data_IF_890126985132
#
_entry.id   IF_890126985132
#
_cell.length_a   1.000
_cell.length_b   1.000
_cell.length_c   1.000
_cell.angle_alpha   90.00
_cell.angle_beta   90.00
_cell.angle_gamma   90.00
#
_symmetry.space_group_name_H-M   'P 1'
#
loop_
_entity.id
_entity.type
_entity.pdbx_description
1 polymer ?
#
# COMPACT_ATOMS: atom_id res chain seq x y z
N UNK A 1 -62.80 22.51 30.17
CA UNK A 1 -61.72 23.38 30.85
C UNK A 1 -60.23 22.44 31.18
N UNK A 2 -60.08 22.26 30.49
CA UNK A 2 -58.44 22.96 30.23
C UNK A 2 -57.60 22.42 32.12
N UNK A 3 -56.55 21.20 31.03
CA UNK A 3 -54.78 21.58 31.90
C UNK A 3 -54.49 21.09 30.41
N UNK A 4 -53.75 21.87 29.81
CA UNK A 4 -52.60 21.93 29.07
C UNK A 4 -51.23 20.84 29.99
N UNK A 5 -50.32 20.43 29.51
CA UNK A 5 -49.39 20.73 28.76
C UNK A 5 -48.47 19.67 28.41
N UNK A 6 -48.15 19.69 27.08
CA UNK A 6 -47.22 18.50 26.11
C UNK A 6 -45.77 18.95 26.56
N UNK A 7 -45.13 18.06 27.36
CA UNK A 7 -43.60 18.34 27.29
C UNK A 7 -43.60 17.67 25.92
N UNK A 8 -42.91 18.10 24.93
CA UNK A 8 -42.55 17.12 23.59
C UNK A 8 -40.88 16.96 23.97
N UNK A 9 -41.07 15.45 24.08
CA UNK A 9 -39.08 14.93 23.67
C UNK A 9 -38.66 14.96 22.15
N UNK A 10 -38.03 15.58 21.83
CA UNK A 10 -37.29 16.03 20.55
C UNK A 10 -36.66 14.79 19.89
N UNK A 11 -37.35 13.77 19.04
CA UNK A 11 -36.81 13.00 18.41
C UNK A 11 -36.02 13.45 17.37
N UNK A 12 -34.61 14.22 17.58
CA UNK A 12 -33.54 14.18 16.82
C UNK A 12 -33.48 13.38 15.70
N UNK A 13 -33.70 13.69 14.41
CA UNK A 13 -33.21 12.99 13.12
C UNK A 13 -32.22 11.93 13.33
N UNK A 14 -31.99 10.35 13.40
CA UNK A 14 -31.26 9.69 12.69
C UNK A 14 -31.51 9.10 11.04
N UNK A 15 -31.88 10.35 10.50
CA UNK A 15 -31.75 9.89 8.45
C UNK A 15 -30.80 10.74 8.02
N UNK A 16 -29.71 9.89 8.57
CA UNK A 16 -28.27 9.93 7.91
C UNK A 16 -27.96 8.41 7.37
N UNK A 17 -27.11 8.35 6.22
CA UNK A 17 -25.96 7.48 6.15
C UNK A 17 -26.29 5.94 6.59
N UNK A 18 -27.17 5.01 5.25
CA UNK A 18 -26.98 3.99 4.81
C UNK A 18 -26.95 3.02 3.42
N UNK A 19 -27.23 4.61 2.42
CA UNK A 19 -27.52 4.44 1.11
C UNK A 19 -26.13 3.79 0.43
N UNK A 20 -24.91 4.13 0.90
CA UNK A 20 -23.11 4.17 0.62
C UNK A 20 -23.23 2.66 0.27
N UNK A 21 -23.53 2.02 1.37
CA UNK A 21 -23.00 0.73 1.53
C UNK A 21 -23.24 -0.36 0.22
N UNK A 22 -24.65 -0.62 0.15
CA UNK A 22 -25.10 -1.26 -0.58
C UNK A 22 -24.76 -1.36 -2.14
N UNK A 23 -24.20 0.24 -2.46
CA UNK A 23 -23.62 0.03 -4.05
C UNK A 23 -22.65 -0.80 -3.87
N UNK A 24 -21.24 -1.30 -3.12
CA UNK A 24 -20.40 -1.78 -3.26
C UNK A 24 -20.12 -2.82 -3.70
N UNK A 25 -21.49 -3.69 -2.51
CA UNK A 25 -21.49 -5.30 -2.91
C UNK A 25 -22.30 -5.67 -4.15
N UNK A 26 -23.12 -5.16 -4.71
CA UNK A 26 -23.09 -5.23 -6.38
C UNK A 26 -21.97 -5.22 -7.49
N UNK A 27 -20.92 -4.68 -7.08
CA UNK A 27 -19.52 -4.44 -7.99
C UNK A 27 -19.05 -5.69 -8.06
N UNK A 28 -19.01 -7.02 -7.69
CA UNK A 28 -18.56 -8.40 -7.58
C UNK A 28 -19.47 -8.63 -8.84
N UNK A 29 -19.71 -8.10 -9.78
CA UNK A 29 -20.25 -9.09 -10.80
C UNK A 29 -19.05 -8.58 -12.00
N UNK A 30 -18.24 -9.57 -12.33
CA UNK A 30 -17.48 -9.36 -13.77
C UNK A 30 -16.99 -8.05 -14.31
N UNK A 31 -16.18 -7.22 -13.70
CA UNK A 31 -15.44 -6.50 -13.89
C UNK A 31 -14.65 -6.75 -15.15
N UNK A 32 -14.78 -7.30 -16.36
CA UNK A 32 -13.39 -7.43 -17.62
C UNK A 32 -12.80 -6.06 -18.08
N UNK A 33 -11.55 -5.66 -16.88
CA UNK A 33 -11.31 -4.12 -17.44
C UNK A 33 -10.04 -5.14 -18.67
N UNK A 34 -10.23 -3.52 -19.71
CA UNK A 34 -9.42 -3.87 -20.87
C UNK A 34 -7.97 -3.00 -20.51
N UNK A 35 -7.74 -2.14 -19.40
CA UNK A 35 -6.78 -1.88 -18.79
C UNK A 35 -6.62 -1.85 -17.61
N UNK A 36 -5.30 -2.27 -17.55
CA UNK A 36 -4.50 -2.56 -16.31
C UNK A 36 -4.50 -1.54 -14.92
N UNK A 37 -4.33 0.01 -15.53
CA UNK A 37 -4.04 0.89 -14.82
C UNK A 37 -5.48 1.27 -13.94
N UNK A 38 -6.55 1.25 -14.51
CA UNK A 38 -7.91 1.20 -14.33
C UNK A 38 -8.31 0.26 -13.14
N UNK A 39 -7.93 -1.32 -13.46
CA UNK A 39 -8.51 -2.40 -13.04
C UNK A 39 -7.52 -2.22 -11.14
N UNK A 40 -6.38 -1.58 -11.60
CA UNK A 40 -5.35 -1.28 -10.13
C UNK A 40 -6.32 -0.37 -9.24
N UNK A 41 -6.67 0.48 -9.90
CA UNK A 41 -6.97 2.18 -9.25
C UNK A 41 -8.32 1.79 -8.52
N UNK A 42 -9.57 0.97 -9.18
CA UNK A 42 -10.74 0.22 -8.68
C UNK A 42 -10.21 -0.84 -7.66
N UNK A 43 -9.51 -1.76 -7.72
CA UNK A 43 -9.32 -2.29 -6.55
C UNK A 43 -8.44 -1.83 -5.73
N UNK A 44 -7.37 -0.76 -5.78
CA UNK A 44 -7.33 -0.30 -4.71
C UNK A 44 -8.30 0.66 -3.55
N UNK A 45 -9.26 1.47 -4.67
CA UNK A 45 -10.58 1.73 -4.26
C UNK A 45 -11.37 1.07 -3.32
N UNK A 46 -11.37 -0.01 -3.53
CA UNK A 46 -12.43 -1.37 -2.77
C UNK A 46 -11.69 -1.74 -1.21
N UNK A 47 -10.18 -0.93 -0.73
CA UNK A 47 -9.69 -0.76 0.67
C UNK A 47 -10.41 -0.30 1.25
N UNK A 48 -10.82 -1.12 2.77
CA UNK A 48 -11.35 0.27 3.43
C UNK A 48 -10.55 1.41 3.90
N UNK A 49 -10.52 2.22 3.67
CA UNK A 49 -9.92 3.21 4.68
C UNK A 49 -10.41 3.42 5.91
N UNK A 50 -9.66 2.75 6.84
CA UNK A 50 -9.57 2.92 8.21
C UNK A 50 -8.58 3.77 9.11
N UNK A 51 -8.80 4.78 9.76
CA UNK A 51 -8.37 6.17 10.28
C UNK A 51 -7.52 5.79 10.83
N UNK A 52 -7.53 4.76 12.08
CA UNK A 52 -6.36 4.16 12.94
C UNK A 52 -5.71 3.14 12.43
N UNK A 53 -5.55 2.94 11.14
CA UNK A 53 -4.89 1.89 10.53
C UNK A 53 -4.44 2.16 9.42
N UNK A 54 -3.24 2.38 9.01
CA UNK A 54 -2.47 3.16 8.36
C UNK A 54 -1.85 2.32 7.31
N UNK A 55 -3.18 0.76 6.52
CA UNK A 55 -2.17 0.18 6.12
C UNK A 55 -2.85 0.31 4.84
N UNK A 56 -1.31 0.52 3.64
CA UNK A 56 -1.64 0.58 2.78
C UNK A 56 -1.92 0.00 1.64
N UNK A 57 -2.80 0.09 0.46
CA UNK A 57 -3.64 -1.04 -0.12
C UNK A 57 -2.44 -2.16 -1.30
N UNK A 58 -2.44 -3.11 -0.90
CA UNK A 58 -1.55 -3.83 -2.33
C UNK A 58 -2.64 -5.13 -2.79
N UNK A 59 -2.33 -5.12 -4.59
CA UNK A 59 -3.22 -5.95 -4.80
C UNK A 59 -2.46 -6.99 -5.21
N UNK A 60 -2.72 -8.43 -5.40
CA UNK A 60 -2.35 -9.38 -5.64
C UNK A 60 -2.16 -9.69 -7.41
N UNK A 61 -0.93 -10.13 -7.81
CA UNK A 61 -0.94 -10.09 -9.63
C UNK A 61 -1.52 -11.35 -10.14
N UNK A 62 -2.31 -12.25 -9.44
CA UNK A 62 -3.50 -13.03 -9.41
C UNK A 62 -4.39 -12.99 -9.56
N UNK A 63 -4.85 -11.78 -8.49
CA UNK A 63 -6.15 -10.82 -8.30
C UNK A 63 -6.45 -10.20 -9.83
N UNK A 64 -5.28 -9.54 -10.25
CA UNK A 64 -5.44 -8.52 -11.12
C UNK A 64 -5.37 -9.47 -12.71
N UNK A 65 -5.06 -10.47 -12.90
CA UNK A 65 -5.18 -11.99 -13.87
C UNK A 65 -6.44 -12.05 -13.52
N UNK A 66 -7.30 -12.30 -12.61
CA UNK A 66 -8.43 -12.43 -12.83
C UNK A 66 -9.66 -11.81 -13.36
N UNK A 67 -8.95 -10.36 -13.16
CA UNK A 67 -9.65 -9.40 -13.87
C UNK A 67 -9.48 -8.37 -14.72
N UNK A 68 -8.66 -9.07 -15.61
CA UNK A 68 -8.24 -8.38 -16.96
C UNK A 68 -7.94 -9.64 -17.84
N UNK A 69 -8.89 -10.06 -18.72
CA UNK A 69 -8.73 -11.19 -20.08
C UNK A 69 -7.38 -10.76 -20.48
N UNK A 70 -6.50 -10.33 -20.71
CA UNK A 70 -5.46 -10.66 -21.01
C UNK A 70 -4.03 -10.55 -20.39
N UNK A 71 -3.58 -11.80 -19.85
CA UNK A 71 -2.06 -11.70 -19.37
C UNK A 71 -0.95 -10.79 -19.61
N UNK A 72 -1.22 -11.35 -21.41
CA UNK A 72 0.64 -10.81 -21.66
C UNK A 72 -0.05 -9.04 -22.10
N UNK A 73 -0.94 -8.54 -21.96
CA UNK A 73 -1.38 -6.89 -21.51
C UNK A 73 -1.22 -5.93 -20.61
N UNK A 74 -0.99 -7.41 -19.54
CA UNK A 74 -0.98 -6.66 -17.79
C UNK A 74 0.65 -6.64 -17.46
N UNK A 75 1.22 -7.85 -17.76
CA UNK A 75 2.40 -7.99 -18.11
C UNK A 75 3.58 -6.66 -18.39
N UNK A 76 3.20 -6.31 -19.95
CA UNK A 76 3.71 -5.27 -20.54
C UNK A 76 3.36 -4.13 -20.25
N UNK A 77 1.94 -3.68 -19.82
CA UNK A 77 1.36 -2.59 -18.91
C UNK A 77 2.37 -2.69 -17.29
N UNK A 78 2.12 -3.41 -16.56
CA UNK A 78 2.58 -3.30 -15.16
C UNK A 78 4.11 -3.72 -15.42
N UNK A 79 5.03 -3.64 -16.70
CA UNK A 79 6.43 -3.29 -16.83
C UNK A 79 6.54 -1.80 -17.28
N UNK A 80 5.42 -1.35 -18.28
CA UNK A 80 6.16 0.16 -18.18
C UNK A 80 5.41 1.25 -17.36
N UNK A 81 4.03 0.99 -16.27
CA UNK A 81 3.94 0.97 -14.99
C UNK A 81 5.31 1.88 -13.95
N UNK A 82 5.71 -0.02 -13.78
CA UNK A 82 7.21 0.01 -12.58
C UNK A 82 8.27 1.28 -13.61
N UNK A 83 8.47 1.15 -15.14
CA UNK A 83 9.59 1.82 -15.23
C UNK A 83 9.15 3.04 -14.95
N UNK A 84 8.16 3.81 -15.27
CA UNK A 84 7.39 5.02 -15.19
C UNK A 84 7.18 5.59 -13.52
N UNK A 85 7.39 4.66 -12.49
CA UNK A 85 7.56 5.03 -11.19
C UNK A 85 6.31 5.05 -10.59
N UNK A 86 5.28 4.61 -10.89
CA UNK A 86 4.01 4.53 -11.05
C UNK A 86 3.65 3.53 -9.72
N UNK A 87 4.07 2.36 -10.23
CA UNK A 87 3.97 1.16 -9.15
C UNK A 87 5.31 1.04 -8.78
N UNK A 88 4.97 -0.07 -7.50
CA UNK A 88 5.97 -1.32 -7.16
C UNK A 88 5.44 -2.33 -6.95
N UNK A 89 6.01 -3.12 -7.68
CA UNK A 89 6.01 -4.72 -7.70
C UNK A 89 7.11 -5.12 -6.45
N UNK A 90 6.65 -6.40 -5.68
CA UNK A 90 7.29 -6.92 -4.65
C UNK A 90 6.85 -8.71 -4.88
N UNK A 91 7.66 -9.44 -4.78
CA UNK A 91 7.86 -10.46 -4.72
C UNK A 91 7.19 -10.81 -3.43
N UNK A 92 6.02 -11.76 -3.71
CA UNK A 92 5.38 -12.70 -2.42
C UNK A 92 6.17 -14.05 -2.27
N UNK A 93 6.00 -14.39 -0.73
CA UNK A 93 6.83 -15.80 -0.10
C UNK A 93 5.87 -16.38 -0.25
N UNK A 94 4.30 -16.11 -0.48
CA UNK A 94 3.01 -17.24 -0.38
C UNK A 94 4.14 -18.00 -1.69
N UNK A 95 3.44 -19.29 -0.94
CA UNK A 95 3.88 -21.04 -1.86
C UNK A 95 3.50 -21.26 -3.36
N UNK A 96 2.98 -20.13 -4.18
CA UNK A 96 2.72 -20.04 -5.56
C UNK A 96 3.46 -18.73 -6.31
N UNK A 97 4.56 -18.01 -5.57
CA UNK A 97 5.28 -17.02 -6.90
C UNK A 97 4.41 -15.94 -6.59
N UNK A 98 3.40 -15.54 -6.07
CA UNK A 98 2.75 -14.50 -6.67
C UNK A 98 3.62 -13.13 -6.29
N UNK A 99 3.01 -12.40 -6.43
CA UNK A 99 3.40 -10.71 -6.61
C UNK A 99 2.51 -10.11 -5.83
N UNK A 100 2.65 -9.00 -4.95
CA UNK A 100 2.29 -7.61 -4.34
C UNK A 100 2.26 -6.13 -5.46
N UNK A 101 1.35 -5.90 -5.87
CA UNK A 101 1.82 -4.98 -6.27
C UNK A 101 0.82 -3.57 -5.82
N UNK A 102 1.78 -2.55 -5.37
CA UNK A 102 1.34 -1.36 -4.82
C UNK A 102 1.93 0.17 -5.14
N UNK A 103 1.10 0.86 -5.59
CA UNK A 103 1.33 1.85 -5.96
C UNK A 103 2.88 3.29 -5.09
N UNK A 104 3.62 3.89 -6.20
CA UNK A 104 4.10 4.04 -5.37
C UNK A 104 4.03 5.49 -4.52
N UNK A 105 3.13 6.23 -4.66
CA UNK A 105 2.89 7.33 -3.72
C UNK A 105 1.98 6.04 -2.37
N UNK A 106 1.33 5.13 -2.59
CA UNK A 106 1.19 4.61 -1.40
C UNK A 106 1.90 4.44 -0.11
N UNK A 107 2.78 3.72 -1.47
CA UNK A 107 4.72 2.98 -0.66
C UNK A 107 4.70 4.36 0.31
N UNK A 108 5.28 5.34 -0.71
CA UNK A 108 6.02 6.59 -0.13
C UNK A 108 5.27 7.29 1.29
N UNK A 109 3.51 7.20 1.22
CA UNK A 109 2.75 7.15 2.26
C UNK A 109 3.07 6.77 3.43
N UNK A 110 3.38 5.29 3.73
CA UNK A 110 3.52 4.20 4.31
C UNK A 110 5.06 4.46 5.22
N UNK A 111 6.31 4.50 3.99
CA UNK A 111 7.53 4.77 4.65
C UNK A 111 7.30 6.37 5.39
N UNK A 112 6.69 7.55 4.90
CA UNK A 112 6.54 8.76 5.87
C UNK A 112 5.52 8.23 7.40
N UNK A 113 4.49 7.67 6.96
CA UNK A 113 4.40 7.17 8.45
C UNK A 113 4.92 6.53 9.16
N UNK A 114 5.55 5.44 8.58
CA UNK A 114 7.07 4.83 9.17
C UNK A 114 7.27 6.22 10.09
N UNK A 115 8.45 6.59 9.55
CA UNK A 115 9.72 7.62 9.43
C UNK A 115 9.06 8.45 10.98
N UNK A 116 7.27 9.85 10.66
CA UNK A 116 7.00 10.24 11.48
C UNK A 116 6.77 9.36 13.29
N UNK A 117 6.25 8.11 13.32
CA UNK A 117 6.49 7.35 13.99
C UNK A 117 8.05 6.47 15.02
N UNK A 118 8.57 6.53 13.76
CA UNK A 118 10.16 6.39 14.53
C UNK A 118 10.89 7.76 15.29
N UNK A 119 10.87 9.20 14.75
CA UNK A 119 10.86 9.90 14.88
C UNK A 119 10.10 10.67 16.30
N UNK A 120 9.00 10.05 16.68
CA UNK A 120 7.93 10.40 18.11
C UNK A 120 8.81 9.69 18.79
N UNK A 121 8.78 8.11 18.90
CA UNK A 121 9.47 7.36 19.61
C UNK A 121 10.93 7.92 19.89
N UNK A 122 11.44 8.52 18.93
CA UNK A 122 13.27 8.87 19.38
C UNK A 122 13.75 7.80 19.14
N UNK A 123 13.58 6.43 17.87
CA UNK A 123 14.10 5.33 18.27
C UNK A 123 14.95 5.30 17.11
N UNK A 124 15.97 5.33 17.41
CA UNK A 124 17.35 4.62 15.72
C UNK A 124 17.02 5.78 14.88
N UNK A 125 18.21 5.58 14.29
CA UNK A 125 18.62 6.42 13.11
C UNK A 125 18.16 6.74 12.14
N UNK A 126 17.33 7.63 12.19
CA UNK A 126 16.46 7.92 11.32
C UNK A 126 16.71 8.04 10.09
N UNK A 127 18.40 8.40 9.69
CA UNK A 127 18.75 9.04 8.48
C UNK A 127 18.52 7.68 7.51
N UNK A 128 18.25 6.36 8.25
CA UNK A 128 18.74 5.09 7.45
C UNK A 128 17.07 5.11 6.27
N UNK A 129 16.22 5.68 6.81
CA UNK A 129 14.75 5.91 5.87
C UNK A 129 14.98 6.94 4.75
N UNK A 130 15.84 8.21 5.03
CA UNK A 130 16.07 8.94 3.86
C UNK A 130 16.40 8.56 3.12
N UNK A 131 17.96 7.51 3.12
CA UNK A 131 18.66 6.54 2.37
C UNK A 131 17.99 5.77 1.76
N UNK A 132 17.00 5.17 2.18
CA UNK A 132 16.18 4.63 1.73
C UNK A 132 15.51 4.68 0.70
N UNK A 133 14.92 6.29 1.28
CA UNK A 133 13.88 6.91 -0.16
C UNK A 133 14.44 7.32 -0.92
N UNK A 134 15.62 7.61 -1.01
CA UNK A 134 16.91 8.38 -1.55
C UNK A 134 17.53 7.82 -2.67
N UNK A 135 18.04 6.54 -2.16
CA UNK A 135 19.13 5.77 -2.91
C UNK A 135 18.57 4.00 -3.09
N UNK A 136 17.52 3.58 -2.65
CA UNK A 136 16.74 2.35 -2.65
C UNK A 136 15.57 2.54 -3.59
N UNK A 137 14.89 3.11 -3.44
CA UNK A 137 13.52 2.98 -4.26
C UNK A 137 13.52 3.92 -5.24
N UNK A 138 14.42 5.24 -5.28
CA UNK A 138 14.84 5.12 -6.81
C UNK A 138 15.71 5.47 -7.49
N UNK A 139 16.56 3.68 -7.15
CA UNK A 139 17.33 3.29 -8.24
C UNK A 139 17.29 2.25 -8.33
N UNK A 140 16.55 1.40 -7.30
CA UNK A 140 16.12 -0.45 -7.48
C UNK A 140 14.28 -0.31 -8.01
N UNK A 141 13.85 -0.34 -8.72
CA UNK A 141 12.95 -0.71 -9.90
C UNK A 141 12.02 -2.37 -9.58
N UNK A 142 13.32 -3.04 -9.25
CA UNK A 142 12.81 -5.07 -9.57
C UNK A 142 12.49 -5.09 -8.29
N UNK A 143 11.70 -6.46 -8.37
CA UNK A 143 10.52 -6.51 -6.80
C UNK A 143 11.37 -7.43 -6.02
N UNK A 144 12.75 -7.43 -6.16
CA UNK A 144 13.84 -8.36 -4.96
C UNK A 144 14.92 -7.32 -5.04
N UNK A 145 15.32 -7.00 -3.80
CA UNK A 145 16.82 -6.75 -3.54
C UNK A 145 18.17 -7.65 -2.78
N UNK A 146 19.22 -8.04 -3.48
CA UNK A 146 20.06 -8.11 -2.76
C UNK A 146 20.85 -7.93 -1.49
N UNK A 147 21.10 -8.69 -0.84
CA UNK A 147 21.92 -7.96 0.98
C UNK A 147 23.60 -7.20 0.47
N UNK A 148 23.92 -7.29 -0.42
CA UNK A 148 25.05 -6.39 -0.87
C UNK A 148 24.94 -5.33 -1.82
N UNK A 149 23.95 -5.64 -2.85
CA UNK A 149 22.92 -4.47 -3.50
C UNK A 149 22.62 -3.51 -2.46
N UNK A 150 21.13 -3.63 -1.41
CA UNK A 150 20.97 -3.12 -0.49
C UNK A 150 22.16 -2.36 0.27
N UNK A 151 22.91 -3.06 0.49
CA UNK A 151 23.77 -2.36 1.61
C UNK A 151 24.79 -1.71 0.69
N UNK A 152 24.91 -1.84 -0.32
CA UNK A 152 25.45 -0.56 -1.13
C UNK A 152 24.65 0.57 -1.63
N UNK A 153 24.09 0.77 -1.91
CA UNK A 153 22.79 1.81 -2.09
C UNK A 153 22.59 2.42 -0.85
N UNK A 154 22.49 2.13 0.11
CA UNK A 154 22.38 2.55 1.47
C UNK A 154 23.57 3.19 1.72
N UNK A 155 24.88 2.59 1.62
CA UNK A 155 26.45 3.65 2.03
C UNK A 155 26.47 4.49 1.02
N UNK A 156 25.63 5.15 -0.25
CA UNK A 156 25.66 6.14 -0.44
C UNK A 156 25.54 7.10 0.28
N UNK A 157 24.66 6.38 1.20
CA UNK A 157 24.11 7.88 2.39
C UNK A 157 24.50 7.97 3.66
N UNK A 158 25.78 7.26 3.24
CA UNK A 158 26.13 6.93 4.50
C UNK A 158 27.35 5.58 5.54
N UNK A 159 27.27 5.50 6.78
CA UNK A 159 27.84 4.65 7.04
C UNK A 159 26.54 3.56 7.18
N UNK A 160 26.49 2.75 7.15
CA UNK A 160 25.26 1.18 7.54
C UNK A 160 25.73 0.13 8.45
N UNK A 161 24.91 0.01 9.22
CA UNK A 161 24.90 -1.15 10.44
C UNK A 161 24.16 -1.97 10.06
N UNK A 162 24.44 -3.61 10.64
CA UNK A 162 23.28 -4.63 10.58
C UNK A 162 22.11 -3.95 11.55
N UNK A 163 22.05 -2.81 12.20
CA UNK A 163 21.04 -2.58 13.12
C UNK A 163 20.21 -1.45 12.45
N UNK A 164 20.31 -0.89 11.30
CA UNK A 164 19.52 -0.29 10.13
C UNK A 164 19.10 -1.27 9.16
N UNK A 165 19.47 -2.18 8.67
CA UNK A 165 18.79 -3.44 8.26
C UNK A 165 17.94 -3.92 8.97
N UNK A 166 17.69 -3.86 10.27
CA UNK A 166 16.88 -4.77 11.00
C UNK A 166 15.79 -3.58 11.45
N UNK A 167 15.92 -2.51 11.34
CA UNK A 167 15.63 -1.20 11.91
C UNK A 167 14.40 -1.22 10.41
N UNK A 168 14.69 -1.18 9.14
CA UNK A 168 14.09 -1.30 7.71
C UNK A 168 13.30 -2.64 7.81
N UNK A 169 13.31 -3.44 9.08
CA UNK A 169 12.77 -5.10 8.23
C UNK A 169 11.34 -4.63 9.62
N UNK A 170 11.48 -4.40 10.46
CA UNK A 170 11.16 -4.08 11.55
C UNK A 170 10.10 -2.91 11.31
N UNK A 171 10.13 -1.66 10.66
CA UNK A 171 8.92 -1.27 10.27
C UNK A 171 8.50 -1.37 9.38
N UNK A 172 8.88 -2.53 8.60
CA UNK A 172 7.81 -3.19 7.39
C UNK A 172 8.38 -2.92 6.21
N UNK A 173 9.48 -1.82 6.25
CA UNK A 173 9.30 -1.68 4.55
C UNK A 173 10.57 -2.97 3.60
N UNK A 174 11.00 -3.55 4.48
CA UNK A 174 11.75 -4.89 4.08
C UNK A 174 10.69 -5.95 4.16
N UNK A 175 10.96 -7.15 3.75
CA UNK A 175 10.35 -8.44 3.80
C UNK A 175 11.46 -9.63 4.17
N UNK A 176 11.33 -9.79 5.22
CA UNK A 176 12.74 -10.74 6.03
C UNK A 176 13.42 -12.21 5.24
N UNK A 177 12.64 -13.06 3.79
CA UNK A 177 12.69 -13.50 3.51
C UNK A 177 12.76 -13.21 1.61
N UNK A 178 13.40 -12.26 1.38
CA UNK A 178 13.14 -11.78 -0.34
C UNK A 178 14.92 -11.81 0.02
N UNK A 179 15.77 -12.08 0.64
CA UNK A 179 17.05 -12.03 0.31
C UNK A 179 17.71 -13.42 -0.25
N UNK A 180 18.08 -13.15 -1.65
CA UNK A 180 18.40 -14.90 -2.00
C UNK A 180 19.57 -13.51 -2.92
#
# INVERSE_FOLDING_TARGET
>A
MERGKKRRREAEEIEAENRDANHSLSLEQNLSFSDTNVALRMMRAQFPQIDKVAIQPFILQSQLYSSVKDRTQVDRELESLRRDKVVRIFKLNTGQDDHGIMFLEDYLKQLEHVVKRMEEKKQGDVDVFKWFKGHVIESKLEPSIEHEELYALLSLGGQVKDGHISLLINAGLLVSELWF
#
